data_IF_182642317656
#
_entry.id   IF_182642317656
#
_cell.length_a   1.000
_cell.length_b   1.000
_cell.length_c   1.000
_cell.angle_alpha   90.00
_cell.angle_beta   90.00
_cell.angle_gamma   90.00
#
_symmetry.space_group_name_H-M   'P 1'
#
loop_
_entity.id
_entity.type
_entity.pdbx_description
1 polymer ?
#
# COMPACT_ATOMS: atom_id res chain seq x y z
N UNK A 1 -14.07 -43.47 -32.82
CA UNK A 1 -14.41 -41.57 -32.58
C UNK A 1 -13.31 -41.75 -31.05
N UNK A 2 -12.80 -40.58 -31.27
CA UNK A 2 -11.92 -40.32 -29.43
C UNK A 2 -12.08 -38.86 -28.96
N UNK A 3 -12.76 -39.55 -28.10
CA UNK A 3 -13.42 -38.16 -27.26
C UNK A 3 -12.25 -37.50 -26.96
N UNK A 4 -12.10 -36.45 -26.70
CA UNK A 4 -10.94 -35.44 -26.39
C UNK A 4 -11.62 -34.89 -25.71
N UNK A 5 -11.53 -35.09 -23.99
CA UNK A 5 -11.62 -34.64 -22.96
C UNK A 5 -10.96 -33.08 -22.21
N UNK A 6 -11.93 -32.41 -22.70
CA UNK A 6 -11.74 -30.88 -22.12
C UNK A 6 -11.10 -30.86 -20.51
N UNK A 7 -10.04 -31.00 -20.49
CA UNK A 7 -9.63 -30.76 -18.97
C UNK A 7 -10.11 -29.44 -18.81
N UNK A 8 -11.30 -29.20 -18.47
CA UNK A 8 -11.51 -28.22 -17.87
C UNK A 8 -10.22 -27.40 -16.37
N UNK A 9 -9.68 -26.51 -16.80
CA UNK A 9 -8.57 -25.64 -15.83
C UNK A 9 -9.44 -25.47 -15.15
N UNK A 10 -9.78 -25.68 -13.68
CA UNK A 10 -10.28 -25.04 -12.81
C UNK A 10 -9.78 -23.60 -12.42
N UNK A 11 -9.91 -23.04 -12.97
CA UNK A 11 -9.84 -21.45 -12.55
C UNK A 11 -9.86 -21.23 -11.06
N UNK A 12 -9.19 -21.35 -10.65
CA UNK A 12 -8.90 -20.76 -9.01
C UNK A 12 -9.30 -19.75 -8.95
N UNK A 13 -10.31 -19.03 -8.42
CA UNK A 13 -10.86 -17.98 -8.18
C UNK A 13 -9.88 -17.27 -6.64
N UNK A 14 -9.29 -16.41 -7.09
CA UNK A 14 -8.40 -15.77 -6.27
C UNK A 14 -9.25 -15.65 -4.90
N UNK A 15 -8.75 -15.72 -3.58
CA UNK A 15 -9.19 -15.76 -2.38
C UNK A 15 -10.00 -14.75 -2.26
N UNK A 16 -11.44 -14.28 -2.34
CA UNK A 16 -11.89 -13.31 -1.52
C UNK A 16 -11.73 -11.97 -0.90
N UNK A 17 -10.29 -11.07 -1.06
CA UNK A 17 -9.97 -10.38 0.07
C UNK A 17 -11.34 -8.60 0.44
N UNK A 18 -11.52 -9.47 1.31
CA UNK A 18 -12.83 -8.91 1.75
C UNK A 18 -12.61 -8.22 3.37
N UNK A 19 -12.36 -9.38 4.44
CA UNK A 19 -12.18 -9.07 5.93
C UNK A 19 -10.17 -10.01 6.17
N UNK A 20 -9.78 -9.20 7.01
CA UNK A 20 -8.78 -10.11 7.63
C UNK A 20 -7.06 -9.60 7.50
N UNK A 21 -6.36 -10.15 7.70
CA UNK A 21 -5.07 -10.17 7.51
C UNK A 21 -4.11 -11.15 6.64
N UNK A 22 -3.72 -10.69 5.65
CA UNK A 22 -3.41 -11.58 4.53
C UNK A 22 -2.17 -11.04 4.65
N UNK A 23 -0.80 -12.06 4.33
CA UNK A 23 0.85 -12.34 4.13
C UNK A 23 0.78 -12.12 2.66
N UNK A 24 1.34 -11.02 1.80
CA UNK A 24 1.31 -11.19 0.59
C UNK A 24 1.81 -9.47 -0.21
N UNK A 25 2.69 -9.90 -0.92
CA UNK A 25 2.78 -8.55 -2.17
C UNK A 25 1.97 -7.64 -1.69
N UNK A 26 1.90 -6.11 -1.63
CA UNK A 26 0.83 -5.02 -0.98
C UNK A 26 0.12 -4.42 -2.66
N UNK A 27 0.87 -4.80 -3.58
CA UNK A 27 0.53 -4.50 -5.22
C UNK A 27 0.02 -5.53 -5.70
N UNK A 28 -0.01 -6.89 -5.40
CA UNK A 28 -0.68 -7.90 -5.98
C UNK A 28 -1.87 -8.02 -4.86
N UNK A 29 -1.79 -7.46 -3.53
CA UNK A 29 -3.01 -7.52 -2.67
C UNK A 29 -4.12 -6.48 -3.31
N UNK A 30 -3.57 -5.16 -3.33
CA UNK A 30 -4.32 -4.28 -4.36
C UNK A 30 -5.14 -4.66 -5.16
N UNK A 31 -4.24 -5.35 -6.10
CA UNK A 31 -4.10 -5.55 -7.56
C UNK A 31 -6.02 -6.87 -7.51
N UNK A 32 -5.65 -7.88 -6.86
CA UNK A 32 -6.83 -8.70 -6.74
C UNK A 32 -8.00 -8.15 -5.42
N UNK A 33 -8.25 -6.92 -5.31
CA UNK A 33 -9.48 -6.41 -4.73
C UNK A 33 -10.62 -6.05 -5.59
N UNK A 34 -11.77 -6.48 -6.01
CA UNK A 34 -12.73 -5.39 -6.93
C UNK A 34 -12.03 -3.99 -6.95
N UNK A 35 -12.60 -3.92 -8.42
CA UNK A 35 -12.49 -2.46 -8.23
C UNK A 35 -13.30 -1.58 -7.65
N UNK A 36 -12.43 -0.41 -7.27
CA UNK A 36 -13.40 0.62 -6.22
C UNK A 36 -13.78 0.32 -5.82
N UNK A 37 -13.59 -0.88 -4.55
CA UNK A 37 -14.00 -1.60 -3.28
C UNK A 37 -13.36 -0.67 -1.92
N UNK A 38 -12.39 0.07 -2.03
CA UNK A 38 -11.85 0.77 -0.84
C UNK A 38 -12.11 1.66 -1.03
N UNK A 39 -12.63 2.58 0.86
CA UNK A 39 -12.73 3.62 0.87
C UNK A 39 -11.47 3.77 1.23
N UNK A 40 -10.83 3.58 2.59
CA UNK A 40 -9.73 4.66 2.70
C UNK A 40 -8.03 3.40 2.43
N UNK A 41 -6.98 4.27 2.17
CA UNK A 41 -5.88 3.21 1.96
C UNK A 41 -5.22 4.21 2.84
N UNK A 42 -4.57 3.51 3.88
CA UNK A 42 -3.43 3.61 4.58
C UNK A 42 -2.68 2.90 5.09
N UNK A 43 -1.08 3.69 4.57
CA UNK A 43 0.22 2.25 4.30
C UNK A 43 1.17 3.54 5.05
N UNK A 44 2.31 2.29 5.19
CA UNK A 44 3.42 2.85 5.94
C UNK A 44 4.34 2.24 4.31
N UNK A 45 5.10 2.26 3.40
CA UNK A 45 6.11 1.88 2.34
C UNK A 45 7.25 2.10 2.81
N UNK A 46 8.04 0.87 2.83
CA UNK A 46 9.66 1.20 2.70
C UNK A 46 10.01 2.49 1.66
N UNK A 47 10.71 3.52 2.71
CA UNK A 47 11.73 4.38 2.34
C UNK A 47 12.71 4.25 1.21
N UNK A 48 13.30 3.10 1.51
CA UNK A 48 14.79 2.87 0.92
C UNK A 48 15.68 3.16 1.68
N UNK A 49 15.75 4.09 3.04
CA UNK A 49 16.69 4.91 3.48
C UNK A 49 17.23 4.15 4.43
N UNK A 50 17.37 2.75 5.00
CA UNK A 50 18.36 1.99 5.73
C UNK A 50 18.89 1.24 5.00
N UNK A 51 19.62 0.47 6.06
CA UNK A 51 20.57 -0.59 5.16
C UNK A 51 19.87 -1.96 5.16
N UNK A 52 18.57 -2.04 5.27
CA UNK A 52 18.08 -3.77 5.59
C UNK A 52 17.58 -3.77 4.55
N UNK A 53 17.49 -5.17 3.86
CA UNK A 53 17.73 -6.07 2.64
C UNK A 53 15.62 -5.43 2.17
N UNK A 54 15.06 -5.61 3.30
CA UNK A 54 13.89 -5.35 2.81
C UNK A 54 13.03 -3.60 2.13
N UNK A 55 14.23 -3.05 2.98
CA UNK A 55 13.65 -1.38 2.81
C UNK A 55 13.92 -0.85 1.30
N UNK A 56 13.48 -1.62 0.61
CA UNK A 56 13.52 -1.32 -0.71
C UNK A 56 12.19 -0.52 -1.31
N UNK A 57 12.49 1.01 -1.71
CA UNK A 57 11.11 1.67 -2.14
C UNK A 57 10.25 0.79 -3.32
N UNK A 58 8.95 0.80 -3.21
CA UNK A 58 8.39 -0.27 -4.23
C UNK A 58 7.95 0.88 -5.72
N UNK A 59 8.09 -0.18 -6.86
CA UNK A 59 7.72 0.59 -8.22
C UNK A 59 6.62 1.59 -8.23
N UNK A 60 7.06 2.75 -8.05
CA UNK A 60 5.92 4.07 -8.21
C UNK A 60 4.76 3.70 -9.09
N UNK A 61 4.95 3.53 -10.50
CA UNK A 61 4.07 3.31 -11.32
C UNK A 61 3.10 2.37 -10.81
N UNK A 62 3.86 1.07 -10.53
CA UNK A 62 2.78 -0.06 -10.51
C UNK A 62 2.21 -0.03 -9.40
N UNK A 63 2.66 0.94 -8.02
CA UNK A 63 1.34 1.17 -7.02
C UNK A 63 0.05 1.85 -7.26
N UNK A 64 0.72 2.80 -8.14
CA UNK A 64 -0.28 4.09 -7.91
C UNK A 64 -1.22 3.59 -9.19
N UNK A 65 -1.41 2.64 -10.11
CA UNK A 65 -1.79 1.69 -10.76
C UNK A 65 -2.85 0.77 -10.01
N UNK A 66 -2.10 0.19 -8.67
CA UNK A 66 -2.62 -0.67 -8.11
C UNK A 66 -3.83 0.14 -7.09
N UNK A 67 -3.70 1.34 -6.65
CA UNK A 67 -4.59 2.14 -5.57
C UNK A 67 -5.21 2.62 -6.67
N UNK A 68 -5.26 3.34 -7.63
CA UNK A 68 -6.17 3.65 -8.40
C UNK A 68 -7.34 2.62 -8.94
N UNK A 69 -6.47 1.69 -8.84
CA UNK A 69 -7.42 0.42 -9.02
C UNK A 69 -8.59 0.23 -8.29
N UNK A 70 -7.70 -0.23 -6.65
CA UNK A 70 -8.55 -0.51 -5.89
C UNK A 70 -9.79 0.20 -4.93
N UNK A 71 -8.80 1.60 -4.69
CA UNK A 71 -9.54 2.62 -4.15
C UNK A 71 -10.36 3.50 -5.20
N UNK A 72 -11.78 3.97 -4.16
CA UNK A 72 -12.79 4.73 -4.94
C UNK A 72 -12.16 6.09 -5.08
N UNK A 73 -13.01 6.32 -6.43
CA UNK A 73 -12.59 8.04 -6.71
C UNK A 73 -12.17 9.12 -5.80
N UNK A 74 -13.39 8.81 -4.91
CA UNK A 74 -13.40 9.82 -3.81
C UNK A 74 -12.68 9.56 -2.46
N UNK A 75 -11.78 8.08 -2.50
CA UNK A 75 -11.79 7.60 -1.33
C UNK A 75 -10.66 8.61 -1.19
N UNK A 76 -10.08 8.23 0.42
CA UNK A 76 -9.34 8.72 0.96
C UNK A 76 -7.87 8.00 0.99
N UNK A 77 -6.20 8.17 0.69
CA UNK A 77 -5.33 7.55 0.48
C UNK A 77 -4.15 8.52 1.28
N UNK A 78 -3.21 7.63 2.29
CA UNK A 78 -2.75 8.03 3.14
C UNK A 78 -1.22 7.07 3.45
N UNK A 79 -0.06 8.16 3.13
CA UNK A 79 1.21 7.51 3.51
C UNK A 79 1.90 8.27 4.04
N UNK A 80 2.54 7.26 5.28
CA UNK A 80 3.78 7.31 5.84
C UNK A 80 4.88 7.32 4.91
N UNK A 81 5.96 8.82 5.13
CA UNK A 81 6.53 9.11 4.69
C UNK A 81 7.62 9.95 5.46
N UNK A 82 8.79 9.54 4.22
CA UNK A 82 10.42 10.56 5.88
C UNK A 82 11.33 11.02 4.58
N UNK A 83 11.69 12.11 4.90
CA UNK A 83 12.63 13.01 3.93
C UNK A 83 13.53 11.91 3.64
N UNK A 84 14.02 12.01 2.45
CA UNK A 84 13.76 12.54 1.04
C UNK A 84 12.46 11.78 0.36
N UNK A 85 12.08 10.72 1.14
CA UNK A 85 11.13 9.73 0.16
C UNK A 85 10.23 10.49 -0.18
N UNK A 86 9.57 11.36 1.34
CA UNK A 86 8.56 12.19 0.53
C UNK A 86 8.43 13.30 -0.36
N UNK A 87 9.32 13.48 -0.90
CA UNK A 87 9.17 14.01 -1.75
C UNK A 87 9.15 13.62 -3.09
N UNK A 88 9.93 12.59 -3.56
CA UNK A 88 9.90 11.24 -4.16
C UNK A 88 8.78 10.83 -4.53
N UNK A 89 7.47 10.60 -3.08
CA UNK A 89 6.81 10.24 -3.49
C UNK A 89 5.10 11.11 -4.08
N UNK A 90 5.33 12.51 -3.24
CA UNK A 90 4.49 13.35 -3.33
C UNK A 90 5.07 13.95 -4.89
N UNK A 91 5.73 14.20 -5.41
CA UNK A 91 6.70 14.30 -7.28
C UNK A 91 5.89 13.27 -8.32
N UNK A 92 5.42 11.74 -7.68
CA UNK A 92 4.95 10.50 -8.42
C UNK A 92 3.57 11.23 -8.54
N UNK A 93 2.97 11.59 -8.04
CA UNK A 93 1.60 12.00 -8.45
C UNK A 93 0.83 13.35 -7.70
N UNK A 94 1.35 14.33 -8.35
CA UNK A 94 0.96 15.66 -8.26
C UNK A 94 -0.24 15.78 -8.36
N UNK A 95 -1.18 15.43 -9.18
CA UNK A 95 -2.24 15.74 -9.64
C UNK A 95 -3.40 15.22 -8.24
N UNK A 96 -2.69 14.14 -7.37
CA UNK A 96 -3.63 13.56 -6.24
C UNK A 96 -3.14 13.86 -5.32
N UNK A 97 -2.25 15.03 -4.80
CA UNK A 97 -1.79 15.07 -3.93
C UNK A 97 -2.55 16.62 -3.22
N UNK A 98 -2.70 16.73 -1.76
CA UNK A 98 -3.58 17.59 -1.62
C UNK A 98 -2.87 18.63 -0.36
N UNK A 99 -2.14 17.94 0.27
CA UNK A 99 -1.59 18.32 1.49
C UNK A 99 -0.98 17.19 2.35
N UNK A 100 0.09 17.91 3.35
CA UNK A 100 0.98 16.76 4.13
C UNK A 100 0.50 17.39 5.56
N UNK A 101 0.35 16.40 6.43
CA UNK A 101 0.72 16.60 7.97
C UNK A 101 1.92 15.87 8.57
N UNK A 102 2.68 17.45 9.22
CA UNK A 102 4.10 17.13 9.78
C UNK A 102 3.69 16.86 11.63
N UNK A 103 4.44 15.39 11.39
CA UNK A 103 4.46 15.02 12.92
C UNK A 103 5.89 15.52 13.32
N UNK A 104 5.63 15.92 14.79
CA UNK A 104 7.34 16.56 15.15
C UNK A 104 8.08 15.58 16.00
N UNK A 105 9.40 15.61 16.14
CA UNK A 105 10.20 14.64 16.62
C UNK A 105 10.15 14.71 18.66
N UNK A 106 9.81 15.98 18.43
CA UNK A 106 9.29 16.08 20.25
C UNK A 106 7.98 15.22 20.82
N UNK A 107 7.36 15.32 19.57
CA UNK A 107 5.95 14.38 20.27
C UNK A 107 5.84 13.03 20.34
N UNK A 108 6.90 12.18 19.12
CA UNK A 108 7.23 10.96 19.30
C UNK A 108 8.11 10.50 20.27
N UNK A 109 9.08 11.40 20.78
CA UNK A 109 10.17 11.19 22.18
C UNK A 109 9.40 11.16 23.30
N UNK A 110 8.22 12.17 23.09
CA UNK A 110 7.71 11.80 24.43
C UNK A 110 6.54 10.70 24.57
N UNK A 111 6.17 10.11 23.56
CA UNK A 111 5.19 9.06 23.04
C UNK A 111 6.40 7.63 23.40
N UNK A 112 7.56 7.86 23.14
CA UNK A 112 8.78 6.63 23.60
C UNK A 112 8.84 6.38 24.93
N UNK A 113 9.00 7.84 25.28
CA UNK A 113 9.55 7.44 26.66
C UNK A 113 9.32 6.70 27.54
N UNK A 114 10.40 5.97 28.76
CA UNK A 114 9.94 5.17 29.61
C UNK A 114 8.52 5.50 30.14
N UNK A 115 8.04 5.00 31.33
CA UNK A 115 7.28 5.19 32.23
C UNK A 115 7.64 6.30 33.46
N UNK A 116 9.08 5.69 33.76
CA UNK A 116 9.77 6.73 34.55
C UNK A 116 9.97 7.97 34.70
N UNK A 117 10.08 8.59 33.29
CA UNK A 117 10.35 9.57 32.83
C UNK A 117 9.14 10.34 32.22
N UNK A 118 7.91 10.07 32.38
CA UNK A 118 6.60 10.58 31.54
C UNK A 118 6.49 11.62 32.70
#
# INVERSE_FOLDING_TARGET
MTDKGTSGQSVQKSPELTEGLFLMDGIEGLRSLPRHSVDMLLTDPPYGTTRNFWDVPLPLPELWEAVKWAVKPDGAILFFAQCPYDKVLGASNLSMLRYEWVGTKAALLAFSMPAALR
#
